data_IF_033918935173
#
_entry.id   IF_033918935173
#
_cell.length_a   1.000
_cell.length_b   1.000
_cell.length_c   1.000
_cell.angle_alpha   90.00
_cell.angle_beta   90.00
_cell.angle_gamma   90.00
#
_symmetry.space_group_name_H-M   'P 1'
#
loop_
_entity.id
_entity.type
_entity.pdbx_description
1 polymer ?
#
# COMPACT_ATOMS: atom_id res chain seq x y z
N UNK A 1 -28.02 8.12 -6.59
CA UNK A 1 -28.30 6.98 -7.09
C UNK A 1 -27.26 6.29 -8.52
N UNK A 2 -27.43 7.07 -9.61
CA UNK A 2 -26.69 6.98 -10.86
C UNK A 2 -24.80 7.54 -10.40
N UNK A 3 -24.58 8.40 -9.73
CA UNK A 3 -23.22 8.43 -9.52
C UNK A 3 -22.47 7.04 -8.11
N UNK A 4 -23.45 6.45 -7.56
CA UNK A 4 -23.12 4.75 -7.03
C UNK A 4 -22.91 4.22 -8.00
N UNK A 5 -23.26 3.86 -8.83
CA UNK A 5 -23.38 3.49 -9.92
C UNK A 5 -22.01 3.03 -10.57
N UNK A 6 -22.03 4.80 -11.37
CA UNK A 6 -20.69 4.69 -12.03
C UNK A 6 -19.60 4.66 -11.12
N UNK A 7 -19.67 4.64 -9.71
CA UNK A 7 -18.17 4.23 -8.81
C UNK A 7 -17.85 3.02 -9.01
N UNK A 8 -19.24 1.98 -8.39
CA UNK A 8 -19.36 0.84 -8.90
C UNK A 8 -18.83 0.16 -9.91
N UNK A 9 -19.07 0.69 -11.27
CA UNK A 9 -18.67 0.12 -12.78
C UNK A 9 -17.44 0.71 -12.85
N UNK A 10 -16.87 1.37 -12.28
CA UNK A 10 -15.46 1.81 -12.81
C UNK A 10 -14.23 1.68 -11.51
N UNK A 11 -14.69 0.65 -10.63
CA UNK A 11 -14.18 0.87 -9.25
C UNK A 11 -12.93 -0.71 -9.57
N UNK A 12 -11.79 0.09 -9.86
CA UNK A 12 -10.93 -1.00 -10.52
C UNK A 12 -10.33 -2.20 -8.94
N UNK A 13 -11.12 -1.83 -7.52
CA UNK A 13 -11.19 -2.98 -6.32
C UNK A 13 -12.42 -3.74 -6.88
N UNK A 14 -11.98 -5.13 -6.04
CA UNK A 14 -13.07 -5.82 -5.92
C UNK A 14 -14.39 -5.53 -4.61
N UNK A 15 -13.92 -5.17 -3.90
CA UNK A 15 -14.03 -5.01 -2.32
C UNK A 15 -13.85 -3.48 -2.09
N UNK A 16 -15.16 -2.90 -1.42
CA UNK A 16 -15.15 -1.50 -1.30
C UNK A 16 -16.02 -1.58 0.64
N UNK A 17 -15.22 -0.82 1.68
CA UNK A 17 -15.87 -0.52 2.80
C UNK A 17 -16.77 0.01 2.98
N UNK A 18 -18.34 0.19 3.30
CA UNK A 18 -18.96 0.55 3.22
C UNK A 18 -19.02 1.30 4.83
N UNK A 19 -19.96 2.64 5.17
CA UNK A 19 -18.99 3.25 6.15
C UNK A 19 -20.10 4.72 6.19
N UNK A 20 -20.61 5.53 7.35
CA UNK A 20 -21.21 6.39 7.37
C UNK A 20 -20.61 7.55 8.22
N UNK A 21 -20.48 8.45 7.42
CA UNK A 21 -19.78 9.79 7.79
C UNK A 21 -18.27 9.71 8.04
N UNK A 22 -18.08 8.76 8.49
CA UNK A 22 -16.57 8.64 9.02
C UNK A 22 -16.36 7.32 8.69
N UNK A 23 -15.06 7.11 8.20
CA UNK A 23 -14.56 5.41 8.25
C UNK A 23 -14.55 4.80 9.61
N UNK A 24 -14.86 5.38 10.60
CA UNK A 24 -14.10 4.92 12.05
C UNK A 24 -16.10 4.36 12.57
N UNK A 25 -16.76 4.52 11.91
CA UNK A 25 -18.72 3.96 11.84
C UNK A 25 -18.24 2.96 10.39
N UNK A 26 -17.33 2.28 10.46
CA UNK A 26 -17.59 1.01 9.60
C UNK A 26 -18.61 -0.18 9.57
N UNK A 27 -19.48 0.24 8.50
CA UNK A 27 -21.12 -1.10 8.67
C UNK A 27 -20.58 -2.34 8.01
N UNK A 28 -19.95 -2.62 7.07
CA UNK A 28 -19.91 -3.36 5.89
C UNK A 28 -19.38 -3.64 5.12
N UNK A 29 -18.24 -4.83 4.06
CA UNK A 29 -17.86 -4.76 3.01
C UNK A 29 -18.44 -5.35 1.93
N UNK A 30 -18.61 -4.06 0.91
CA UNK A 30 -19.28 -4.30 -0.33
C UNK A 30 -18.45 -5.50 -1.41
N UNK A 31 -19.22 -6.49 -1.42
CA UNK A 31 -18.42 -7.27 -3.14
C UNK A 31 -18.67 -6.48 -4.05
N UNK A 32 -18.25 -5.77 -4.81
CA UNK A 32 -18.50 -4.97 -6.23
C UNK A 32 -18.89 -5.84 -7.13
N UNK A 33 -18.55 -6.71 -7.35
CA UNK A 33 -19.11 -7.91 -8.60
C UNK A 33 -20.25 -8.40 -7.87
N UNK A 34 -20.33 -8.65 -6.65
CA UNK A 34 -21.68 -9.36 -6.64
C UNK A 34 -22.73 -8.37 -6.50
N UNK A 35 -22.93 -6.71 -5.55
CA UNK A 35 -23.43 -5.81 -5.84
C UNK A 35 -24.21 -5.62 -7.46
N UNK A 36 -23.31 -5.42 -8.37
CA UNK A 36 -23.26 -5.19 -9.44
C UNK A 36 -23.98 -5.91 -10.06
N UNK A 37 -23.97 -7.58 -10.19
CA UNK A 37 -24.78 -8.74 -10.77
C UNK A 37 -27.00 -8.52 -9.76
N UNK A 38 -26.75 -8.39 -8.81
CA UNK A 38 -27.70 -8.00 -8.11
C UNK A 38 -28.71 -7.21 -8.61
N UNK A 39 -27.83 -5.83 -8.38
CA UNK A 39 -28.58 -4.80 -9.35
C UNK A 39 -29.17 -4.78 -10.81
N UNK A 40 -28.34 -5.32 -11.48
CA UNK A 40 -28.24 -5.85 -12.64
C UNK A 40 -29.69 -6.72 -13.25
N UNK A 41 -29.75 -7.75 -12.55
CA UNK A 41 -31.10 -8.85 -11.85
C UNK A 41 -32.48 -7.96 -11.79
N UNK A 42 -32.10 -7.47 -10.99
CA UNK A 42 -33.16 -6.64 -10.16
C UNK A 42 -33.72 -5.63 -11.30
N UNK A 43 -33.02 -4.99 -12.16
CA UNK A 43 -33.45 -3.99 -12.67
C UNK A 43 -33.39 -2.82 -11.73
N UNK A 44 -32.84 -2.83 -10.37
CA UNK A 44 -33.33 -2.03 -9.35
C UNK A 44 -32.44 -2.05 -8.51
N UNK A 45 -32.33 -0.75 -7.35
CA UNK A 45 -30.91 -0.08 -7.71
C UNK A 45 -30.99 0.42 -6.26
N UNK A 46 -31.38 -0.37 -5.01
CA UNK A 46 -31.77 0.44 -3.85
C UNK A 46 -30.56 0.12 -2.55
N UNK A 47 -30.57 0.76 -1.56
CA UNK A 47 -29.65 0.58 -0.89
C UNK A 47 -30.14 -1.19 -0.10
N UNK A 48 -31.39 -1.37 -0.21
CA UNK A 48 -31.47 -2.69 0.52
C UNK A 48 -30.35 -3.88 -0.80
N UNK A 49 -30.66 -3.99 -1.65
CA UNK A 49 -29.96 -4.59 -3.29
C UNK A 49 -28.51 -4.49 -2.75
N UNK A 50 -27.86 -3.54 -2.05
CA UNK A 50 -26.70 -3.42 -2.19
C UNK A 50 -26.30 -3.89 -1.02
N UNK A 51 -26.72 -3.68 0.56
CA UNK A 51 -26.53 -4.50 1.37
C UNK A 51 -26.29 -5.61 1.53
N UNK A 52 -27.31 -6.65 0.76
CA UNK A 52 -26.76 -7.59 0.40
C UNK A 52 -25.84 -8.37 -0.38
N UNK A 53 -25.17 -7.49 -0.65
CA UNK A 53 -23.95 -7.98 -1.46
C UNK A 53 -22.85 -7.89 -0.74
N UNK A 54 -22.97 -7.11 0.60
CA UNK A 54 -22.12 -6.46 1.36
C UNK A 54 -21.69 -7.63 3.03
N UNK A 55 -20.75 -8.22 2.86
CA UNK A 55 -19.96 -9.32 4.42
C UNK A 55 -20.09 -8.10 5.39
N UNK A 56 -20.23 -9.16 6.05
CA UNK A 56 -19.54 -8.35 8.09
C UNK A 56 -18.22 -7.98 8.01
N UNK A 57 -18.09 -6.91 8.39
CA UNK A 57 -16.48 -6.38 8.84
C UNK A 57 -15.47 -7.55 9.29
N UNK A 58 -14.45 -8.43 8.84
CA UNK A 58 -13.60 -8.89 9.61
C UNK A 58 -12.55 -7.87 10.28
N UNK A 59 -12.49 -7.99 11.88
CA UNK A 59 -11.76 -7.11 11.82
C UNK A 59 -10.60 -7.55 12.28
N UNK A 60 -8.78 -6.82 12.52
CA UNK A 60 -7.66 -7.53 12.53
C UNK A 60 -6.81 -6.71 14.08
N UNK A 61 -6.55 -7.26 15.04
CA UNK A 61 -5.56 -5.87 15.72
C UNK A 61 -4.59 -6.15 15.02
N UNK A 62 -3.60 -4.45 15.71
CA UNK A 62 -2.75 -3.96 14.98
C UNK A 62 -1.50 -4.81 15.29
N UNK A 63 -1.23 -5.53 16.29
CA UNK A 63 -0.29 -6.37 16.75
C UNK A 63 -0.47 -7.85 16.23
N UNK A 64 -1.14 -7.75 15.71
CA UNK A 64 -1.51 -9.58 15.24
C UNK A 64 -0.26 -10.10 14.28
N UNK A 65 0.48 -10.73 14.10
CA UNK A 65 1.70 -10.94 13.58
C UNK A 65 1.14 -11.54 12.17
N UNK A 66 1.92 -11.36 10.74
CA UNK A 66 0.90 -11.37 9.82
C UNK A 66 1.03 -12.81 9.42
N UNK A 67 2.09 -13.93 9.56
CA UNK A 67 1.95 -15.56 9.66
C UNK A 67 0.73 -15.90 10.45
N UNK A 68 0.43 -15.65 11.71
CA UNK A 68 -0.70 -15.89 12.53
C UNK A 68 -2.30 -15.26 11.43
N UNK A 69 -1.71 -14.38 11.10
CA UNK A 69 -3.01 -13.38 10.31
C UNK A 69 -3.49 -14.42 8.70
N UNK A 70 -2.68 -14.85 8.29
CA UNK A 70 -2.82 -15.43 7.16
C UNK A 70 -3.24 -16.79 7.40
N UNK A 71 -2.87 -17.24 8.63
CA UNK A 71 -3.76 -19.01 8.86
C UNK A 71 -5.15 -18.50 9.60
N UNK A 72 -5.12 -17.21 10.00
CA UNK A 72 -6.78 -16.88 10.74
C UNK A 72 -7.35 -16.56 9.45
N UNK A 73 -7.22 -15.80 7.88
CA UNK A 73 -7.71 -16.28 6.81
C UNK A 73 -7.75 -16.72 6.13
N UNK A 74 -6.98 -18.09 6.07
CA UNK A 74 -7.62 -19.13 5.59
C UNK A 74 -8.51 -19.98 6.40
N UNK A 75 -8.39 -20.17 7.54
CA UNK A 75 -9.35 -20.90 8.21
C UNK A 75 -11.24 -19.97 8.48
N UNK A 76 -11.01 -18.40 8.28
CA UNK A 76 -11.89 -18.39 8.48
C UNK A 76 -12.89 -17.79 7.17
N UNK A 77 -11.88 -18.39 5.81
CA UNK A 77 -12.26 -17.97 4.72
C UNK A 77 -12.75 -16.77 4.40
N UNK A 78 -11.83 -15.76 4.79
CA UNK A 78 -11.70 -14.34 4.81
C UNK A 78 -10.34 -14.07 3.81
N UNK A 79 -10.63 -13.37 3.11
CA UNK A 79 -9.51 -12.39 2.38
C UNK A 79 -8.71 -10.94 2.60
N UNK A 80 -10.01 -10.26 3.39
CA UNK A 80 -9.64 -8.91 3.87
C UNK A 80 -10.51 -8.94 4.85
N UNK A 81 -9.32 -8.00 5.79
CA UNK A 81 -9.71 -7.64 6.77
C UNK A 81 -9.39 -5.41 7.35
N UNK A 82 -10.00 -5.09 8.21
CA UNK A 82 -9.58 -3.28 9.18
C UNK A 82 -9.18 -4.02 9.74
N UNK A 83 -7.75 -3.19 9.82
CA UNK A 83 -7.12 -3.27 11.11
C UNK A 83 -7.83 -2.05 12.07
N UNK A 84 -7.43 -2.81 13.64
CA UNK A 84 -8.31 -1.69 14.04
C UNK A 84 -6.94 -1.59 15.61
N UNK A 85 -6.70 -0.36 16.31
CA UNK A 85 -5.48 -0.99 18.11
C UNK A 85 -6.75 -0.88 18.99
N UNK A 86 -6.08 -0.60 20.64
CA UNK A 86 -6.37 -0.91 21.42
C UNK A 86 -8.07 -0.31 21.87
N UNK A 87 -8.04 1.02 21.03
CA UNK A 87 -9.63 1.62 21.05
C UNK A 87 -10.71 1.75 20.02
N UNK A 88 -10.18 0.98 19.38
CA UNK A 88 -11.30 -0.21 18.21
C UNK A 88 -10.96 1.26 16.96
N UNK A 89 -10.19 2.34 16.82
CA UNK A 89 -10.20 3.10 15.51
C UNK A 89 -9.80 2.36 14.44
N UNK A 90 -9.73 2.59 13.42
CA UNK A 90 -9.32 2.33 12.32
C UNK A 90 -8.08 2.43 11.93
N UNK A 91 -6.90 1.64 12.11
CA UNK A 91 -5.79 2.27 11.42
C UNK A 91 -5.46 2.11 10.23
N UNK A 92 -6.19 0.87 9.48
CA UNK A 92 -6.21 0.72 8.09
C UNK A 92 -7.13 -0.76 7.36
N UNK A 93 -6.33 -1.27 6.08
CA UNK A 93 -6.86 -2.51 5.68
C UNK A 93 -5.83 -3.48 5.06
N UNK A 94 -5.90 -4.76 5.64
CA UNK A 94 -5.37 -5.90 4.96
C UNK A 94 -5.71 -6.84 4.46
N UNK A 95 -5.02 -7.17 3.02
CA UNK A 95 -5.19 -8.25 2.43
C UNK A 95 -4.73 -9.53 2.50
N UNK A 96 -5.13 -10.83 2.07
CA UNK A 96 -4.13 -12.18 1.98
C UNK A 96 -3.10 -11.83 1.29
N UNK A 97 -3.61 -11.27 -0.05
CA UNK A 97 -2.50 -11.09 -0.98
C UNK A 97 -1.33 -9.69 -0.48
N UNK A 98 -1.68 -8.96 0.16
CA UNK A 98 -0.50 -8.20 1.09
C UNK A 98 0.83 -9.22 1.85
N UNK A 99 -0.16 -9.91 2.73
CA UNK A 99 0.40 -10.73 3.80
C UNK A 99 1.15 -11.53 2.84
N UNK A 100 1.01 -12.55 1.83
CA UNK A 100 1.73 -13.21 0.56
C UNK A 100 2.64 -12.44 -0.04
N UNK A 101 2.83 -11.03 -0.24
CA UNK A 101 3.53 -10.36 -1.22
C UNK A 101 4.84 -10.22 -0.19
N UNK A 102 4.86 -9.97 1.07
CA UNK A 102 5.30 -9.63 2.10
C UNK A 102 6.70 -10.50 2.62
N UNK A 103 5.86 -12.24 2.50
CA UNK A 103 6.47 -13.45 2.49
C UNK A 103 6.96 -13.78 1.19
N UNK A 104 6.69 -13.58 0.15
CA UNK A 104 6.94 -14.16 -0.87
C UNK A 104 7.66 -13.26 -2.00
N UNK A 105 7.78 -12.20 -1.80
CA UNK A 105 8.16 -10.86 -3.04
C UNK A 105 8.15 -10.78 -3.96
N UNK A 106 8.37 -10.10 -5.02
CA UNK A 106 7.95 -9.69 -6.45
C UNK A 106 7.70 -10.91 -7.29
N UNK A 107 7.24 -12.06 -6.42
CA UNK A 107 6.58 -13.20 -7.44
C UNK A 107 5.01 -12.66 -8.24
N UNK A 108 4.94 -11.65 -7.19
CA UNK A 108 2.95 -10.98 -7.59
C UNK A 108 3.52 -10.11 -8.41
N UNK A 109 2.52 -10.20 -9.91
CA UNK A 109 2.22 -9.18 -10.43
C UNK A 109 1.27 -7.76 -10.29
N UNK A 110 2.02 -7.36 -9.11
CA UNK A 110 1.54 -6.07 -8.55
C UNK A 110 1.69 -4.67 -9.94
N UNK A 111 1.24 -3.69 -9.83
CA UNK A 111 0.80 -2.66 -11.04
C UNK A 111 2.25 -1.75 -10.51
N UNK A 112 3.11 -1.91 -9.78
CA UNK A 112 4.36 -0.98 -9.42
C UNK A 112 5.16 -1.22 -10.25
N UNK A 113 6.02 0.42 -10.17
CA UNK A 113 7.24 0.20 -11.00
C UNK A 113 8.02 -0.82 -11.03
N UNK A 114 8.90 -1.56 -11.88
CA UNK A 114 9.88 -2.67 -12.37
C UNK A 114 11.27 -1.77 -11.62
N UNK A 115 12.36 -2.82 -10.67
CA UNK A 115 13.06 -1.99 -10.34
C UNK A 115 14.28 -0.88 -11.29
N UNK A 116 13.96 -1.70 -12.92
CA UNK A 116 13.92 -1.09 -13.49
C UNK A 116 14.09 -0.16 -14.10
N UNK A 117 12.44 0.55 -13.95
CA UNK A 117 11.71 1.55 -14.18
C UNK A 117 12.62 2.63 -12.97
N UNK A 118 13.07 2.65 -11.60
CA UNK A 118 13.29 3.21 -10.93
C UNK A 118 14.75 3.20 -10.19
N UNK A 119 15.41 2.71 -11.63
CA UNK A 119 16.76 2.72 -11.14
C UNK A 119 18.13 2.74 -12.36
N UNK A 120 18.60 3.87 -12.05
CA UNK A 120 19.27 3.44 -13.21
C UNK A 120 21.02 3.81 -13.32
N UNK A 121 21.66 2.75 -13.63
CA UNK A 121 23.06 2.29 -13.39
C UNK A 121 23.86 3.52 -14.21
N UNK A 122 24.97 3.88 -13.70
CA UNK A 122 25.76 4.77 -14.71
C UNK A 122 27.03 4.21 -14.45
N UNK A 123 28.02 4.60 -15.83
CA UNK A 123 29.46 4.04 -16.18
C UNK A 123 29.93 4.05 -15.28
N UNK A 124 30.13 5.05 -14.05
CA UNK A 124 31.01 5.48 -13.12
C UNK A 124 30.82 4.46 -11.63
N UNK A 125 30.09 3.48 -11.75
CA UNK A 125 29.41 3.08 -10.59
C UNK A 125 28.37 3.16 -9.88
N UNK A 126 28.16 4.50 -10.46
CA UNK A 126 26.78 5.49 -9.41
C UNK A 126 25.73 4.71 -10.25
N UNK A 127 24.49 5.15 -9.17
CA UNK A 127 22.76 4.91 -9.74
C UNK A 127 21.91 6.18 -9.23
N UNK A 128 21.08 6.11 -10.25
CA UNK A 128 20.48 7.09 -9.92
C UNK A 128 19.39 6.41 -9.86
N UNK A 129 18.73 6.73 -8.41
CA UNK A 129 17.46 5.92 -7.72
C UNK A 129 16.55 7.47 -7.99
N UNK A 130 15.24 6.86 -7.81
CA UNK A 130 13.64 7.43 -7.89
C UNK A 130 13.81 7.35 -5.99
N UNK A 131 13.25 8.38 -5.71
CA UNK A 131 12.67 8.22 -4.03
C UNK A 131 11.76 7.63 -3.85
N UNK A 132 10.74 7.65 -4.84
CA UNK A 132 9.71 6.75 -4.18
C UNK A 132 10.31 5.30 -4.31
N UNK A 133 11.53 4.93 -5.00
CA UNK A 133 11.94 3.36 -4.92
C UNK A 133 11.88 2.54 -3.14
N UNK A 134 11.69 1.35 -3.64
CA UNK A 134 11.37 0.80 -2.15
C UNK A 134 12.81 0.26 -2.19
N UNK A 135 13.54 0.52 -0.63
CA UNK A 135 14.66 1.16 -0.23
C UNK A 135 14.84 -0.82 0.02
N UNK A 136 14.31 -1.95 0.08
CA UNK A 136 14.67 -3.66 0.59
C UNK A 136 14.46 -4.40 -0.78
N UNK A 137 14.33 -3.69 -2.15
CA UNK A 137 14.86 -3.64 -3.69
C UNK A 137 15.38 -3.30 -4.19
N UNK A 138 16.39 -2.26 -3.88
CA UNK A 138 17.52 -1.55 -3.57
C UNK A 138 18.77 -2.10 -3.24
N UNK A 139 18.12 -2.61 -1.80
CA UNK A 139 19.24 -3.64 -1.15
C UNK A 139 19.39 -4.65 -1.82
N UNK A 140 18.40 -5.28 -2.14
CA UNK A 140 18.14 -6.97 -3.01
C UNK A 140 19.33 -6.74 -3.94
N UNK A 141 18.92 -5.88 -4.65
CA UNK A 141 19.08 -5.76 -6.10
C UNK A 141 20.67 -5.19 -6.20
N UNK A 142 21.31 -3.90 -5.38
CA UNK A 142 22.66 -4.09 -5.57
C UNK A 142 23.28 -4.56 -4.21
N UNK A 143 22.92 -5.40 -3.75
CA UNK A 143 23.60 -6.18 -2.04
C UNK A 143 23.92 -5.13 -1.55
N UNK A 144 22.87 -3.83 -0.93
CA UNK A 144 23.07 -3.04 -0.30
C UNK A 144 22.36 -3.65 1.10
N UNK A 145 22.72 -2.41 2.23
CA UNK A 145 22.28 -2.91 3.42
C UNK A 145 21.81 -1.27 3.75
N UNK A 146 21.00 -0.74 3.56
CA UNK A 146 20.33 0.63 3.37
C UNK A 146 19.26 0.68 5.04
N UNK A 147 19.30 1.12 5.82
CA UNK A 147 18.28 0.89 6.92
C UNK A 147 16.38 0.97 6.35
N UNK A 148 15.90 0.09 6.93
CA UNK A 148 14.90 -0.99 6.61
C UNK A 148 13.54 -0.55 7.44
N UNK A 149 14.00 -0.16 8.67
CA UNK A 149 13.28 -0.37 9.83
C UNK A 149 12.12 1.24 9.92
N UNK A 150 12.23 1.46 9.63
CA UNK A 150 10.57 2.88 10.14
C UNK A 150 10.73 3.75 8.81
N UNK A 151 11.16 3.72 7.90
CA UNK A 151 11.24 4.32 6.51
C UNK A 151 11.25 2.75 5.33
N UNK A 152 10.59 2.96 4.28
CA UNK A 152 10.19 2.31 3.47
C UNK A 152 10.71 2.42 1.57
N UNK A 153 10.63 3.64 1.49
CA UNK A 153 11.50 4.65 0.80
C UNK A 153 12.83 5.28 0.80
N UNK A 154 13.54 5.39 -0.55
CA UNK A 154 14.68 6.22 -0.34
C UNK A 154 13.99 7.26 -0.11
N UNK A 155 13.16 8.19 -0.48
CA UNK A 155 12.77 10.17 0.16
C UNK A 155 12.86 9.46 1.53
N UNK A 156 12.36 8.33 2.40
CA UNK A 156 11.75 8.37 3.24
C UNK A 156 12.89 8.29 4.34
N UNK A 157 14.00 6.80 3.92
CA UNK A 157 15.03 7.37 4.93
C UNK A 157 15.86 8.40 4.56
N UNK A 158 16.19 8.99 3.84
CA UNK A 158 16.53 10.34 3.80
C UNK A 158 16.17 11.68 4.74
N UNK A 159 14.70 11.47 4.68
CA UNK A 159 14.05 12.55 5.54
C UNK A 159 14.27 12.25 7.05
N UNK A 160 14.11 10.99 7.34
CA UNK A 160 14.48 10.47 8.44
C UNK A 160 16.05 11.18 9.03
N UNK A 161 17.03 10.76 8.30
CA UNK A 161 18.28 10.92 8.64
C UNK A 161 18.52 12.64 9.03
N UNK A 162 17.97 13.32 7.88
CA UNK A 162 18.18 14.66 7.83
C UNK A 162 17.09 15.83 8.70
N UNK A 163 15.54 15.14 9.34
CA UNK A 163 14.89 15.82 9.82
C UNK A 163 13.69 16.98 9.43
N UNK A 164 14.36 17.41 8.24
CA UNK A 164 14.28 18.36 7.24
C UNK A 164 13.60 17.84 5.68
N UNK A 165 13.38 18.73 5.06
CA UNK A 165 13.07 18.30 3.58
C UNK A 165 14.36 18.96 2.80
N UNK A 166 15.62 18.55 2.22
CA UNK A 166 16.60 18.98 1.81
C UNK A 166 16.51 19.76 0.45
N UNK A 167 17.20 20.46 0.21
CA UNK A 167 17.55 21.66 -1.24
C UNK A 167 18.22 20.51 -2.54
N UNK A 168 18.14 20.18 -3.35
CA UNK A 168 18.78 19.72 -4.51
C UNK A 168 20.58 19.99 -4.00
N UNK A 169 21.19 19.29 -4.57
CA UNK A 169 22.70 19.33 -4.28
C UNK A 169 23.13 19.53 -3.25
N UNK A 170 22.19 18.74 -1.93
CA UNK A 170 22.28 18.27 -0.56
C UNK A 170 23.22 17.12 -0.53
N UNK A 171 24.10 16.62 0.02
CA UNK A 171 24.66 15.62 0.34
C UNK A 171 24.53 14.87 1.89
N UNK A 172 23.82 13.69 1.82
CA UNK A 172 23.96 13.01 3.13
C UNK A 172 24.49 11.63 3.37
N UNK A 173 25.05 11.35 4.02
CA UNK A 173 25.80 10.18 4.33
C UNK A 173 24.87 8.98 5.05
N UNK A 174 24.23 7.76 4.46
CA UNK A 174 23.30 7.25 5.14
C UNK A 174 24.15 5.77 5.41
N UNK A 175 24.72 5.25 7.00
CA UNK A 175 25.62 4.24 7.02
C UNK A 175 27.17 4.27 6.05
N UNK A 176 27.45 3.79 5.09
CA UNK A 176 28.55 3.47 3.77
C UNK A 176 28.14 3.94 2.89
N UNK A 177 26.99 4.80 2.77
CA UNK A 177 26.50 5.13 1.26
C UNK A 177 26.11 6.60 1.29
N UNK A 178 27.25 7.25 0.25
CA UNK A 178 26.70 8.79 0.06
C UNK A 178 25.80 9.34 -0.95
N UNK A 179 24.62 9.66 -0.60
CA UNK A 179 24.17 9.80 -1.57
C UNK A 179 23.63 11.39 -1.84
N UNK A 180 23.94 11.64 -3.17
CA UNK A 180 23.90 12.98 -3.55
C UNK A 180 22.03 13.83 -3.84
N UNK A 181 21.86 14.68 -3.20
CA UNK A 181 19.66 14.68 -3.57
C UNK A 181 19.92 15.45 -5.25
N UNK A 182 19.27 14.72 -6.00
CA UNK A 182 19.66 15.18 -7.52
C UNK A 182 18.24 15.81 -7.16
N UNK A 183 17.42 15.81 -6.67
CA UNK A 183 15.66 16.74 -7.53
C UNK A 183 14.98 16.61 -6.53
N UNK A 184 14.07 17.67 -5.78
CA UNK A 184 13.37 17.98 -4.56
C UNK A 184 12.01 18.43 -5.50
N UNK A 185 11.26 17.87 -5.77
CA UNK A 185 9.87 18.58 -5.91
C UNK A 185 8.34 18.26 -4.85
N UNK A 186 7.52 18.95 -4.78
CA UNK A 186 6.19 18.84 -3.89
C UNK A 186 6.71 18.35 -2.32
N UNK A 187 7.66 18.89 -2.03
CA UNK A 187 7.98 18.29 -0.51
C UNK A 187 8.79 16.84 -1.02
N UNK A 188 9.07 16.14 -1.68
CA UNK A 188 9.22 14.90 -2.06
C UNK A 188 10.85 14.97 -2.08
N UNK A 189 11.35 14.58 -1.95
CA UNK A 189 13.12 13.95 -2.80
C UNK A 189 12.33 13.21 -3.83
N UNK A 190 12.98 13.46 -5.33
CA UNK A 190 12.49 12.95 -6.87
C UNK A 190 13.52 11.92 -7.27
N UNK A 191 14.81 12.12 -7.29
CA UNK A 191 15.85 11.45 -7.64
C UNK A 191 17.28 11.90 -6.85
N UNK A 192 17.82 10.76 -6.22
CA UNK A 192 19.21 11.00 -5.57
C UNK A 192 20.15 10.47 -6.78
N UNK A 193 21.42 10.57 -6.24
CA UNK A 193 22.47 9.48 -7.10
C UNK A 193 23.18 8.88 -5.46
N UNK A 194 23.21 7.90 -5.67
CA UNK A 194 24.29 7.30 -4.85
C UNK A 194 25.49 6.47 -5.76
#
# INVERSE_FOLDING_TARGET
WKSIVRQLTHSPHGRIVLYRDSLDDAISMLRVREAYRLMTEKKEFTKEIMLRAADEIYFVPEGTPLSTQLVKFQRNKKKVGLVVDEYGDIQGLVTVEDILEEIVGDFTTSMSPTLAEEVTPLNDGTVIIDGSANVREINKAFNWHLPEDEARTVNGIILEALEEIPVPGTRVRIEQYDIDILDVQDNMIKQVKV
#
